data_IF_007447814559
#
_entry.id   IF_007447814559
#
_cell.length_a   1.000
_cell.length_b   1.000
_cell.length_c   1.000
_cell.angle_alpha   90.00
_cell.angle_beta   90.00
_cell.angle_gamma   90.00
#
_symmetry.space_group_name_H-M   'P 1'
#
loop_
_entity.id
_entity.type
_entity.pdbx_description
1 polymer ?
#
# COMPACT_ATOMS: atom_id res chain seq x y z
N UNK A 1 22.88 -4.39 -1.47
CA UNK A 1 22.30 -3.75 -2.95
C UNK A 1 22.69 -2.35 -3.14
N UNK A 2 22.86 -1.42 -3.73
CA UNK A 2 22.68 -0.61 -4.17
C UNK A 2 22.19 0.44 -5.05
N UNK A 3 21.18 1.44 -5.10
CA UNK A 3 20.07 2.14 -5.81
C UNK A 3 20.86 2.72 -6.60
N UNK A 4 20.29 3.07 -8.26
CA UNK A 4 20.93 3.52 -8.94
C UNK A 4 20.55 5.35 -8.95
N UNK A 5 21.25 5.88 -9.26
CA UNK A 5 20.94 7.29 -8.96
C UNK A 5 19.46 7.89 -9.42
N UNK A 6 19.31 7.61 -10.57
CA UNK A 6 17.61 7.24 -11.16
C UNK A 6 16.49 7.20 -10.05
N UNK A 7 16.89 5.48 -9.84
CA UNK A 7 15.80 4.95 -8.90
C UNK A 7 15.63 6.04 -7.68
N UNK A 8 16.88 6.44 -7.03
CA UNK A 8 16.69 7.14 -5.70
C UNK A 8 15.83 8.48 -6.37
N UNK A 9 16.20 8.93 -7.23
CA UNK A 9 15.80 10.43 -7.58
C UNK A 9 13.83 10.36 -7.48
N UNK A 10 13.70 8.88 -8.74
CA UNK A 10 12.14 8.28 -8.60
C UNK A 10 11.53 8.30 -7.42
N UNK A 11 12.10 7.52 -5.64
CA UNK A 11 11.67 7.37 -4.83
C UNK A 11 11.47 8.54 -3.63
N UNK A 12 12.54 9.51 -3.82
CA UNK A 12 12.58 11.21 -3.23
C UNK A 12 11.71 11.81 -3.88
N UNK A 13 11.27 11.69 -5.34
CA UNK A 13 10.12 12.46 -6.01
C UNK A 13 8.65 11.73 -5.79
N UNK A 14 8.46 10.56 -5.73
CA UNK A 14 7.40 9.90 -5.00
C UNK A 14 6.80 10.17 -3.53
N UNK A 15 8.46 10.06 -2.83
CA UNK A 15 8.22 10.75 -1.59
C UNK A 15 7.77 12.41 -0.92
N UNK A 16 8.03 13.06 -1.87
CA UNK A 16 8.26 14.50 -1.55
C UNK A 16 6.22 14.58 -2.04
N UNK A 17 5.96 13.57 -2.98
CA UNK A 17 4.24 13.97 -3.33
C UNK A 17 3.46 13.27 -2.06
N UNK A 18 3.47 12.13 -1.61
CA UNK A 18 3.06 11.45 -0.49
C UNK A 18 2.91 12.18 0.87
N UNK A 19 3.99 13.01 0.97
CA UNK A 19 3.85 14.30 2.12
C UNK A 19 3.84 13.71 3.13
N UNK A 20 2.58 13.95 4.34
CA UNK A 20 1.93 13.53 5.18
C UNK A 20 1.36 12.37 4.98
N UNK A 21 1.18 11.98 3.91
CA UNK A 21 -0.18 10.76 3.57
C UNK A 21 0.48 9.39 4.10
N UNK A 22 1.65 9.24 4.14
CA UNK A 22 2.79 8.22 4.03
C UNK A 22 1.95 7.38 5.14
N UNK A 23 1.76 7.38 6.57
CA UNK A 23 0.65 6.63 7.66
C UNK A 23 -0.23 6.33 6.77
N UNK A 24 -0.75 7.32 6.31
CA UNK A 24 -2.04 6.59 5.83
C UNK A 24 -2.02 5.52 4.23
N UNK A 25 -1.34 5.79 3.63
CA UNK A 25 -0.88 4.97 2.61
C UNK A 25 -0.42 3.12 3.39
N UNK A 26 -0.16 3.11 4.11
CA UNK A 26 0.60 1.76 5.26
C UNK A 26 -0.09 1.25 5.70
N UNK A 27 -0.98 2.57 6.30
CA UNK A 27 -2.14 2.00 7.07
C UNK A 27 -2.91 1.47 6.27
N UNK A 28 -3.79 1.83 4.68
CA UNK A 28 -4.55 0.97 4.23
C UNK A 28 -3.92 -0.57 2.98
N UNK A 29 -2.51 0.01 3.30
CA UNK A 29 -1.36 -1.42 2.90
C UNK A 29 -1.67 -2.38 3.76
N UNK A 30 -1.60 -1.70 5.16
CA UNK A 30 -2.06 -3.43 6.00
C UNK A 30 -3.28 -3.70 6.04
N UNK A 31 -4.54 -2.93 5.68
CA UNK A 31 -5.62 -2.98 5.73
C UNK A 31 -6.09 -4.22 4.34
N UNK A 32 -4.96 -4.25 3.76
CA UNK A 32 -5.18 -4.68 2.61
C UNK A 32 -4.61 -6.54 2.75
N UNK A 33 -3.49 -6.20 3.55
CA UNK A 33 -3.63 -7.63 3.66
C UNK A 33 -4.39 -8.51 4.68
N UNK A 34 -5.40 -8.02 5.16
CA UNK A 34 -6.36 -8.39 5.96
C UNK A 34 -7.29 -9.29 5.33
N UNK A 35 -8.26 -8.94 4.03
CA UNK A 35 -8.83 -8.93 3.45
C UNK A 35 -9.22 -10.31 2.65
N UNK A 36 -10.09 -11.17 3.17
CA UNK A 36 -10.26 -12.88 2.30
C UNK A 36 -10.99 -12.30 1.31
N UNK A 37 -10.54 -12.78 -0.19
CA UNK A 37 -11.26 -12.70 -0.85
C UNK A 37 -13.13 -13.23 -1.05
N UNK A 38 -13.71 -12.52 -1.07
CA UNK A 38 -15.45 -12.42 -1.28
C UNK A 38 -14.75 -12.83 -2.84
N UNK A 39 -14.99 -13.92 -3.44
CA UNK A 39 -15.02 -14.31 -5.04
C UNK A 39 -16.47 -14.50 -4.93
N UNK A 40 -17.31 -13.47 -5.78
CA UNK A 40 -18.55 -13.77 -6.03
C UNK A 40 -18.53 -14.69 -6.93
N UNK A 41 -18.84 -15.70 -6.62
CA UNK A 41 -19.06 -17.02 -6.98
C UNK A 41 -20.27 -16.48 -8.23
N UNK A 42 -20.11 -16.19 -9.27
CA UNK A 42 -21.28 -15.87 -10.33
C UNK A 42 -22.06 -17.28 -10.63
N UNK A 43 -22.49 -18.18 -9.56
CA UNK A 43 -24.00 -19.07 -10.51
C UNK A 43 -24.12 -18.05 -11.36
N UNK A 44 -24.36 -18.68 -12.06
CA UNK A 44 -25.03 -18.38 -14.05
C UNK A 44 -26.45 -18.96 -13.46
N UNK A 45 -27.38 -17.81 -13.60
CA UNK A 45 -28.97 -18.11 -13.90
C UNK A 45 -29.05 -16.98 -15.32
N UNK A 46 -29.02 -17.85 -16.18
CA UNK A 46 -29.78 -17.24 -17.08
C UNK A 46 -31.18 -16.52 -17.39
N UNK A 47 -31.20 -15.68 -17.62
CA UNK A 47 -32.65 -15.77 -18.40
C UNK A 47 -34.15 -14.75 -18.19
N UNK A 48 -35.06 -13.79 -18.13
CA UNK A 48 -35.10 -13.78 -19.46
C UNK A 48 -35.93 -12.36 -19.07
N UNK A 49 -35.93 -11.06 -19.99
CA UNK A 49 -37.16 -10.30 -20.24
C UNK A 49 -36.60 -8.94 -19.31
N UNK A 50 -37.09 -7.72 -19.68
CA UNK A 50 -37.11 -6.75 -21.33
C UNK A 50 -37.10 -5.43 -21.13
N UNK A 51 -37.10 -4.85 -22.56
CA UNK A 51 -37.20 -3.61 -22.40
C UNK A 51 -35.96 -2.65 -22.55
N UNK A 52 -35.51 -1.98 -23.55
CA UNK A 52 -35.09 -0.27 -23.19
C UNK A 52 -36.50 0.46 -23.57
N UNK A 53 -35.87 1.75 -24.27
CA UNK A 53 -35.13 3.02 -23.26
C UNK A 53 -35.93 4.14 -23.10
N UNK A 54 -35.09 5.06 -22.02
CA UNK A 54 -36.06 6.76 -22.11
C UNK A 54 -34.88 7.49 -21.64
N UNK A 55 -34.27 8.27 -22.74
CA UNK A 55 -33.70 9.23 -22.38
C UNK A 55 -34.06 10.53 -22.39
N UNK A 56 -33.83 11.66 -21.27
CA UNK A 56 -33.72 12.77 -20.75
C UNK A 56 -32.57 13.50 -20.03
N UNK A 57 -32.59 14.85 -21.23
CA UNK A 57 -31.32 15.79 -20.87
C UNK A 57 -31.82 16.82 -20.28
N UNK A 58 -30.89 17.55 -18.87
CA UNK A 58 -30.58 18.92 -18.77
C UNK A 58 -29.51 19.16 -18.33
N UNK A 59 -28.73 20.04 -18.87
CA UNK A 59 -27.67 20.86 -18.85
C UNK A 59 -27.61 22.01 -17.54
N UNK A 60 -26.60 22.71 -17.41
CA UNK A 60 -25.71 22.72 -16.39
C UNK A 60 -26.12 24.18 -15.20
N UNK A 61 -25.50 24.24 -14.20
CA UNK A 61 -25.19 25.28 -13.07
C UNK A 61 -24.06 24.93 -11.98
N UNK A 62 -23.84 26.32 -12.31
CA UNK A 62 -22.43 27.04 -11.37
C UNK A 62 -22.05 26.68 -10.10
N UNK A 63 -21.30 26.18 -9.17
CA UNK A 63 -20.78 26.76 -8.25
C UNK A 63 -19.32 25.97 -7.86
N UNK A 64 -18.60 26.82 -7.88
CA UNK A 64 -17.14 26.37 -7.85
C UNK A 64 -16.22 25.45 -6.58
N UNK A 65 -15.49 24.26 -6.50
CA UNK A 65 -15.05 23.51 -5.36
C UNK A 65 -14.12 24.52 -4.11
N UNK A 66 -15.49 24.68 -2.87
CA UNK A 66 -13.90 25.41 -1.94
C UNK A 66 -13.56 23.84 -1.58
N UNK A 67 -12.04 23.33 -1.36
CA UNK A 67 -11.36 22.33 -1.02
C UNK A 67 -11.81 21.78 0.80
N UNK A 68 -12.99 21.24 0.74
CA UNK A 68 -13.21 20.75 2.48
C UNK A 68 -12.99 19.22 2.23
N UNK A 69 -11.90 18.75 3.25
CA UNK A 69 -11.54 17.57 2.88
C UNK A 69 -12.84 16.97 3.52
N UNK A 70 -13.69 16.49 3.46
CA UNK A 70 -14.55 15.39 4.02
C UNK A 70 -13.69 14.21 3.69
N UNK A 71 -13.22 13.24 4.53
CA UNK A 71 -12.67 11.62 4.49
C UNK A 71 -14.20 11.09 3.64
N UNK A 72 -14.34 11.10 2.18
CA UNK A 72 -15.26 10.71 1.42
C UNK A 72 -15.14 9.03 1.75
N UNK A 73 -15.36 8.14 2.27
CA UNK A 73 -15.50 6.88 2.79
C UNK A 73 -16.40 5.93 1.51
N UNK A 74 -15.07 6.35 0.19
CA UNK A 74 -15.56 4.88 -0.85
C UNK A 74 -14.18 5.21 -1.84
N UNK A 75 -13.43 4.04 -1.15
CA UNK A 75 -12.49 4.06 -1.95
C UNK A 75 -11.94 2.33 -1.82
N UNK A 76 -13.20 1.48 -1.89
CA UNK A 76 -12.95 -0.17 -2.12
C UNK A 76 -14.11 -0.44 -2.76
N UNK A 77 -14.32 -0.49 -4.73
CA UNK A 77 -14.77 -1.40 -5.26
C UNK A 77 -14.36 -1.20 -6.64
N UNK A 78 -12.62 -1.80 -6.81
CA UNK A 78 -12.36 -2.41 -7.65
C UNK A 78 -11.25 -3.63 -7.05
N UNK A 79 -12.00 -4.35 -7.21
CA UNK A 79 -11.23 -5.56 -6.45
C UNK A 79 -9.99 -5.79 -7.12
N UNK A 80 -8.51 -5.44 -6.64
CA UNK A 80 -7.23 -6.41 -7.08
C UNK A 80 -6.99 -7.34 -5.59
N UNK A 81 -6.10 -8.65 -5.83
CA UNK A 81 -6.31 -9.80 -5.16
C UNK A 81 -5.88 -9.27 -3.93
N UNK A 82 -6.63 -9.98 -2.96
CA UNK A 82 -6.26 -9.85 -1.26
C UNK A 82 -5.66 -11.13 -1.31
N UNK A 83 -4.41 -11.68 -0.31
CA UNK A 83 -3.88 -12.78 -0.17
C UNK A 83 -4.37 -13.57 0.65
N UNK A 84 -5.31 -14.91 0.11
CA UNK A 84 -6.00 -15.21 0.78
C UNK A 84 -5.71 -15.76 2.63
N UNK A 85 -4.35 -16.41 2.19
CA UNK A 85 -3.07 -16.77 3.50
C UNK A 85 -2.83 -15.27 4.47
N UNK A 86 -2.92 -14.31 4.10
CA UNK A 86 -2.53 -13.02 5.17
C UNK A 86 -3.54 -12.71 6.61
N UNK A 87 -3.86 -13.42 6.50
CA UNK A 87 -5.23 -13.70 8.22
C UNK A 87 -4.12 -14.47 9.52
N UNK A 88 -3.43 -14.92 8.58
CA UNK A 88 -2.12 -15.82 9.97
C UNK A 88 -1.28 -14.97 10.34
N UNK A 89 -1.00 -13.83 9.30
CA UNK A 89 0.55 -13.62 9.26
C UNK A 89 0.80 -12.18 11.04
N UNK A 90 -0.64 -11.49 10.66
CA UNK A 90 -1.16 -10.56 11.85
C UNK A 90 -2.61 -10.77 12.74
N UNK A 91 -1.88 -12.57 13.23
CA UNK A 91 -3.18 -12.82 14.61
C UNK A 91 -2.97 -11.82 15.52
N UNK A 92 -2.00 -10.94 15.81
CA UNK A 92 -2.02 -9.98 17.00
C UNK A 92 -2.31 -8.55 16.87
N UNK A 93 -2.78 -8.29 15.51
CA UNK A 93 -3.09 -7.03 15.01
C UNK A 93 -4.95 -7.15 14.84
N UNK A 94 -5.45 -6.54 14.88
CA UNK A 94 -6.89 -6.38 14.12
C UNK A 94 -6.46 -5.44 13.34
N UNK A 95 -6.83 -5.97 12.29
CA UNK A 95 -6.65 -5.90 10.87
C UNK A 95 -8.04 -5.00 10.27
N UNK A 96 -9.10 -4.68 10.90
CA UNK A 96 -9.63 -4.49 10.94
C UNK A 96 -9.93 -2.68 10.64
N UNK A 97 -10.87 -2.00 8.98
CA UNK A 97 -10.28 -0.94 8.47
C UNK A 97 -11.05 -0.08 10.32
N UNK A 98 -10.20 0.98 10.06
CA UNK A 98 -9.72 2.01 11.11
C UNK A 98 -9.45 1.28 12.02
N UNK A 99 -8.94 0.83 12.76
CA UNK A 99 -8.75 -0.21 13.74
C UNK A 99 -7.41 0.84 14.37
N UNK A 100 -7.64 1.19 15.89
CA UNK A 100 -6.27 1.66 16.26
C UNK A 100 -4.98 1.24 16.33
N UNK A 101 -5.26 -0.11 16.67
CA UNK A 101 -4.00 -0.81 16.25
C UNK A 101 -3.45 -0.63 14.80
N UNK A 102 -3.90 -1.03 13.63
CA UNK A 102 -3.71 -0.89 12.48
C UNK A 102 -3.03 0.28 12.03
N UNK A 103 -3.97 1.47 12.49
CA UNK A 103 -3.25 2.81 12.65
C UNK A 103 -2.16 3.10 13.08
N UNK A 104 -1.55 2.59 14.31
CA UNK A 104 -0.57 2.71 15.20
C UNK A 104 0.59 1.76 14.52
N UNK A 105 0.30 0.41 13.79
CA UNK A 105 1.44 0.11 13.20
C UNK A 105 1.16 0.63 11.62
N UNK A 106 0.75 1.01 10.91
CA UNK A 106 0.79 1.67 10.08
C UNK A 106 1.87 3.12 10.08
N UNK A 107 1.49 3.58 11.14
CA UNK A 107 2.27 4.89 11.42
C UNK A 107 3.86 4.36 12.03
N UNK A 108 4.25 3.58 12.47
CA UNK A 108 5.46 2.84 12.59
C UNK A 108 6.23 2.41 11.40
N UNK A 109 5.46 1.54 10.01
CA UNK A 109 6.00 1.24 9.32
C UNK A 109 6.54 2.46 8.06
N UNK A 110 5.22 3.36 7.96
CA UNK A 110 5.60 4.77 7.72
C UNK A 110 6.95 5.14 8.14
N UNK A 111 7.28 5.75 9.67
CA UNK A 111 8.08 6.25 9.76
C UNK A 111 9.53 5.49 9.54
N UNK A 112 9.26 4.32 9.25
CA UNK A 112 10.24 3.46 8.88
C UNK A 112 10.95 3.47 7.61
N UNK A 113 10.03 3.45 6.70
CA UNK A 113 9.85 3.81 5.09
C UNK A 113 10.55 5.20 4.98
N UNK A 114 9.96 6.57 5.77
CA UNK A 114 10.50 7.65 5.47
C UNK A 114 12.55 7.83 5.80
N UNK A 115 12.42 6.83 7.09
CA UNK A 115 13.84 7.24 7.45
C UNK A 115 14.39 6.27 6.72
N UNK A 116 14.26 5.32 5.90
CA UNK A 116 15.02 4.46 4.61
C UNK A 116 15.16 5.49 3.34
N UNK A 117 14.43 6.47 2.90
CA UNK A 117 14.37 7.36 2.18
C UNK A 117 14.98 8.35 2.46
N UNK A 118 15.42 8.56 3.33
CA UNK A 118 16.00 9.86 4.00
C UNK A 118 17.50 9.50 3.93
N UNK A 119 17.67 8.28 4.12
CA UNK A 119 19.34 6.95 4.26
C UNK A 119 19.36 5.98 2.76
N UNK A 120 18.91 6.48 1.94
CA UNK A 120 19.08 5.69 0.27
C UNK A 120 20.30 4.87 0.18
N UNK A 121 21.79 6.24 0.76
CA UNK A 121 23.13 5.08 0.35
C UNK A 121 23.26 4.22 1.63
N UNK A 122 23.10 4.23 2.67
CA UNK A 122 23.41 3.20 3.81
C UNK A 122 21.66 2.36 4.67
N UNK A 123 21.32 1.63 4.05
CA UNK A 123 19.59 1.07 4.63
C UNK A 123 20.13 0.16 5.41
N UNK A 124 21.43 -0.69 5.31
CA UNK A 124 21.67 -1.90 6.37
C UNK A 124 22.05 -1.14 7.53
N UNK A 125 23.01 -0.10 7.66
CA UNK A 125 23.26 0.52 8.48
C UNK A 125 21.60 1.25 9.52
N UNK A 126 21.89 2.05 8.65
CA UNK A 126 20.08 2.79 9.20
C UNK A 126 19.28 1.52 9.48
N UNK A 127 18.57 0.67 9.02
CA UNK A 127 17.54 -0.38 9.28
C UNK A 127 18.18 -1.20 10.02
N UNK A 128 19.89 -0.98 10.75
CA UNK A 128 20.07 -2.04 11.69
C UNK A 128 19.23 -2.02 12.49
N UNK A 129 18.34 -1.82 13.79
CA UNK A 129 17.92 -1.69 15.38
C UNK A 129 16.60 -1.97 14.69
N UNK A 130 15.94 -1.97 13.62
CA UNK A 130 14.56 -2.46 13.29
C UNK A 130 15.25 -3.95 12.53
N UNK A 131 16.23 -4.70 12.23
CA UNK A 131 16.22 -6.07 11.60
C UNK A 131 16.20 -6.63 12.89
N UNK A 132 17.41 -5.59 14.07
CA UNK A 132 17.13 -6.88 14.95
C UNK A 132 15.96 -7.18 16.02
N UNK A 133 15.11 -6.20 15.96
CA UNK A 133 13.76 -6.40 16.37
C UNK A 133 13.24 -7.25 15.60
N UNK A 134 13.13 -6.94 14.17
CA UNK A 134 12.61 -8.10 13.51
C UNK A 134 13.00 -10.04 13.43
N UNK A 135 14.38 -9.94 13.71
CA UNK A 135 14.64 -11.27 13.73
C UNK A 135 15.21 -11.34 14.95
N UNK A 136 14.98 -11.15 16.02
CA UNK A 136 15.23 -11.40 17.05
C UNK A 136 14.16 -11.64 18.32
N UNK A 137 13.59 -10.44 18.21
CA UNK A 137 12.61 -10.08 19.09
C UNK A 137 10.77 -10.39 18.61
N UNK A 138 10.44 -9.98 17.55
CA UNK A 138 9.38 -10.13 16.73
C UNK A 138 9.18 -11.39 15.81
N UNK A 139 10.59 -12.37 15.39
CA UNK A 139 11.05 -13.00 14.38
C UNK A 139 9.96 -13.15 13.05
N UNK A 140 9.65 -12.10 12.52
CA UNK A 140 8.89 -11.69 11.13
C UNK A 140 9.40 -12.78 10.69
N UNK A 141 8.40 -13.25 9.43
CA UNK A 141 9.00 -14.41 8.33
C UNK A 141 9.41 -13.50 7.23
N UNK A 142 10.67 -13.64 6.48
CA UNK A 142 10.53 -12.47 5.18
C UNK A 142 9.29 -12.27 4.19
N UNK A 143 9.18 -13.71 4.07
CA UNK A 143 7.64 -13.92 3.45
C UNK A 143 6.81 -12.44 3.51
N UNK A 144 6.45 -11.96 4.77
CA UNK A 144 5.35 -10.65 5.19
C UNK A 144 6.13 -9.33 4.75
N UNK A 145 7.38 -9.15 5.05
CA UNK A 145 7.84 -7.95 4.02
C UNK A 145 7.17 -7.92 2.58
N UNK A 146 7.59 -9.10 2.20
CA UNK A 146 6.96 -9.24 0.50
C UNK A 146 5.35 -8.82 0.35
N UNK A 147 4.48 -9.14 1.07
CA UNK A 147 3.29 -9.66 1.27
C UNK A 147 2.84 -7.91 1.43
N UNK A 148 3.58 -6.89 2.28
CA UNK A 148 3.12 -5.49 2.92
C UNK A 148 3.71 -4.70 1.53
N UNK A 149 4.71 -5.05 1.15
CA UNK A 149 5.43 -4.53 -0.12
C UNK A 149 4.27 -4.52 -1.25
N UNK A 150 4.02 -5.63 -1.81
CA UNK A 150 2.91 -5.65 -2.57
C UNK A 150 1.84 -4.82 -2.32
N UNK A 151 0.86 -5.20 -0.96
CA UNK A 151 -0.53 -4.03 -0.98
C UNK A 151 0.08 -2.67 -0.99
N UNK A 152 1.13 -2.21 -0.56
CA UNK A 152 1.95 -1.12 -0.43
C UNK A 152 1.90 -0.43 -1.86
N UNK A 153 1.95 -1.41 -3.01
CA UNK A 153 2.84 -1.16 -4.57
C UNK A 153 0.79 -0.74 -5.08
N UNK A 154 -0.08 -1.27 -4.59
CA UNK A 154 -0.85 -1.48 -4.84
C UNK A 154 -1.96 -0.55 -4.17
N UNK A 155 -1.46 0.28 -3.50
CA UNK A 155 -2.30 1.29 -2.80
C UNK A 155 -2.11 2.42 -3.51
N UNK A 156 -0.51 2.81 -3.35
CA UNK A 156 -0.33 3.76 -4.31
C UNK A 156 -0.31 3.96 -5.59
N UNK A 157 -0.78 3.11 -6.52
CA UNK A 157 -1.18 2.73 -8.16
C UNK A 157 -2.34 3.45 -7.91
N UNK A 158 -2.97 3.40 -6.64
CA UNK A 158 -4.43 3.10 -7.17
C UNK A 158 -4.55 5.40 -6.66
N UNK A 159 -3.57 5.73 -5.66
CA UNK A 159 -4.26 6.97 -5.07
C UNK A 159 -3.14 7.92 -6.35
N UNK A 160 -2.36 7.14 -7.12
CA UNK A 160 -1.44 7.91 -8.45
C UNK A 160 -1.44 7.24 -9.87
N UNK A 161 -2.62 7.25 -10.03
CA UNK A 161 -2.65 6.24 -11.35
C UNK A 161 -2.14 7.30 -12.88
N UNK A 162 -1.87 8.26 -12.38
CA UNK A 162 -1.34 8.95 -13.27
C UNK A 162 0.58 9.61 -13.45
N UNK A 163 0.78 9.17 -11.91
CA UNK A 163 2.31 8.96 -11.72
C UNK A 163 3.03 7.77 -11.76
N UNK A 164 2.29 6.61 -11.42
CA UNK A 164 2.63 5.39 -11.18
C UNK A 164 2.82 4.97 -12.67
N UNK A 165 4.15 5.04 -13.24
CA UNK A 165 4.52 4.45 -14.43
C UNK A 165 4.90 3.10 -14.37
N UNK A 166 5.58 2.77 -15.25
CA UNK A 166 6.47 1.48 -15.44
C UNK A 166 7.80 1.65 -14.93
N UNK A 167 8.07 2.64 -15.52
CA UNK A 167 9.63 2.91 -14.53
C UNK A 167 9.41 3.45 -13.23
N UNK A 168 8.30 4.07 -12.42
CA UNK A 168 8.33 4.64 -11.21
C UNK A 168 7.68 3.23 -10.39
N UNK A 169 7.40 2.00 -10.99
CA UNK A 169 6.78 1.12 -10.48
C UNK A 169 7.97 0.13 -9.86
N UNK A 170 8.93 0.14 -11.25
CA UNK A 170 10.00 -0.27 -11.26
C UNK A 170 11.52 0.00 -10.31
N UNK A 171 11.13 1.21 -10.04
CA UNK A 171 11.92 1.95 -9.28
C UNK A 171 11.69 1.67 -7.62
N UNK A 172 10.21 1.58 -7.21
CA UNK A 172 9.95 1.43 -6.12
C UNK A 172 9.90 0.04 -5.93
N UNK A 173 9.58 -0.77 -6.56
CA UNK A 173 9.85 -2.62 -6.16
C UNK A 173 11.45 -2.70 -6.22
N UNK A 174 12.45 -2.13 -6.51
CA UNK A 174 13.55 -2.41 -6.35
C UNK A 174 14.44 -1.84 -5.05
N UNK A 175 13.30 -0.34 -4.59
CA UNK A 175 13.82 -0.13 -3.49
C UNK A 175 13.25 -0.30 -2.04
N UNK A 176 12.04 -1.06 -2.40
CA UNK A 176 11.59 -2.10 -1.44
C UNK A 176 12.17 -3.17 -0.77
N UNK A 177 12.48 -3.90 -1.90
CA UNK A 177 13.51 -4.93 -1.79
C UNK A 177 14.29 -4.90 -1.09
N UNK A 178 15.13 -3.52 -1.49
CA UNK A 178 16.44 -2.98 -0.83
C UNK A 178 15.85 -2.62 0.56
N UNK A 179 15.13 -2.36 1.14
CA UNK A 179 14.45 -2.38 2.22
C UNK A 179 14.46 -3.82 3.06
N UNK A 180 13.46 -5.04 2.31
CA UNK A 180 13.72 -6.09 2.68
C UNK A 180 14.89 -6.92 2.85
N UNK A 181 15.66 -6.38 1.87
CA UNK A 181 17.05 -7.15 1.93
C UNK A 181 18.02 -6.18 3.46
N UNK A 182 17.69 -5.60 3.59
CA UNK A 182 18.15 -4.85 5.12
C UNK A 182 17.88 -5.10 5.90
N UNK A 183 16.25 -5.60 6.31
CA UNK A 183 15.78 -6.37 7.54
C UNK A 183 16.04 -7.62 7.67
N UNK A 184 16.43 -8.55 6.40
CA UNK A 184 16.80 -9.84 6.62
C UNK A 184 18.01 -9.80 7.47
N UNK A 185 18.05 -11.36 7.91
CA UNK A 185 18.94 -12.03 9.14
C UNK A 185 20.74 -11.84 7.88
N UNK A 186 21.51 -11.18 8.52
CA UNK A 186 23.03 -10.90 7.69
C UNK A 186 23.12 -12.69 7.98
N UNK A 187 22.89 -13.10 7.06
CA UNK A 187 24.17 -14.29 6.91
C UNK A 187 25.26 -13.97 6.98
N UNK A 188 25.86 -14.47 8.14
CA UNK A 188 27.46 -13.72 8.74
C UNK A 188 27.83 -15.12 7.80
#
# INVERSE_FOLDING_TARGET
>A
MVLAPADRAAVLALWRKLGTNVGIYTTEALERCARPQRIRAHLSSAGSGDASPAVRFRSPSSRGPAIRTRLTRRSSRRTFVAFPSSKTYFLHLNLSPGSAQVRAHGQKVANALVLAVNHLDDLPRTLSYLRELHTHKLRVDPVFFKLLCHCLLVTLARHYPGDFSPNMHASLVRFLNHVISALAPSSG
#
